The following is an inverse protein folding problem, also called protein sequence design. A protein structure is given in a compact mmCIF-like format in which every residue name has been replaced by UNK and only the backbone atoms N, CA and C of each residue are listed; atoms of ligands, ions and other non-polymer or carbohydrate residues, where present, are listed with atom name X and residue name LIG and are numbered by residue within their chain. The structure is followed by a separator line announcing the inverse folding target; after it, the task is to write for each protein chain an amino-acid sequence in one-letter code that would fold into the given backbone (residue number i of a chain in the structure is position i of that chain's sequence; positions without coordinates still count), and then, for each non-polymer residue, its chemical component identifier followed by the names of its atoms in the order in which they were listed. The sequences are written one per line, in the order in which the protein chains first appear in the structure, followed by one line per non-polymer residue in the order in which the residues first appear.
data_IF_261868782671
#
_entry.id   IF_261868782671
#
_cell.length_a   1.000
_cell.length_b   1.000
_cell.length_c   1.000
_cell.angle_alpha   90.00
_cell.angle_beta   90.00
_cell.angle_gamma   90.00
#
_symmetry.space_group_name_H-M   'P 1'
#
loop_
_entity.id
_entity.type
_entity.pdbx_description
1 polymer ?
#
# COMPACT_ATOMS: atom_id res chain seq x y z
N UNK A 1 -23.02 18.68 9.51
CA UNK A 1 -22.34 18.30 10.37
C UNK A 1 -21.50 16.99 10.73
N UNK A 2 -20.55 17.20 11.47
CA UNK A 2 -19.33 16.01 12.18
C UNK A 2 -19.59 15.81 13.04
N UNK A 3 -20.05 13.90 13.31
CA UNK A 3 -20.22 13.32 14.02
C UNK A 3 -18.87 12.22 14.43
N UNK A 4 -18.02 12.49 15.80
CA UNK A 4 -16.72 11.45 15.56
C UNK A 4 -17.24 9.84 16.48
N UNK A 5 -16.42 9.31 15.82
CA UNK A 5 -17.02 7.79 16.15
C UNK A 5 -16.56 7.74 17.80
N UNK A 6 -15.65 8.56 18.07
CA UNK A 6 -15.31 8.24 19.12
C UNK A 6 -16.05 8.70 20.09
N UNK A 7 -16.77 9.52 20.19
CA UNK A 7 -18.03 10.23 20.88
C UNK A 7 -19.31 9.55 21.42
N UNK A 8 -19.47 8.13 20.32
CA UNK A 8 -20.61 6.92 20.22
C UNK A 8 -20.37 6.26 20.65
N UNK A 9 -19.01 5.93 20.48
CA UNK A 9 -18.41 4.43 20.60
C UNK A 9 -18.08 4.55 22.25
N UNK A 10 -17.62 5.68 23.23
CA UNK A 10 -17.66 5.58 24.93
C UNK A 10 -19.19 5.25 25.31
N UNK A 11 -20.13 5.49 24.56
CA UNK A 11 -21.80 5.02 25.04
C UNK A 11 -22.31 3.62 25.22
N UNK A 12 -21.82 2.81 26.84
CA UNK A 12 -21.68 1.79 26.46
C UNK A 12 -23.22 1.01 26.50
N UNK A 13 -24.11 2.05 26.56
CA UNK A 13 -25.74 1.79 26.79
C UNK A 13 -26.65 2.17 25.86
N UNK A 14 -25.94 2.54 24.93
CA UNK A 14 -26.20 3.08 23.72
C UNK A 14 -27.42 2.40 23.09
N UNK A 15 -28.70 2.43 22.79
CA UNK A 15 -29.54 1.41 22.33
C UNK A 15 -30.13 1.90 20.79
N UNK A 16 -30.44 2.40 20.58
CA UNK A 16 -31.08 3.61 19.56
C UNK A 16 -30.33 5.03 19.39
N UNK A 17 -30.31 5.20 18.21
CA UNK A 17 -29.60 6.52 17.90
C UNK A 17 -30.68 7.35 16.55
N UNK A 18 -30.75 8.45 17.32
CA UNK A 18 -31.78 9.29 15.57
C UNK A 18 -30.89 9.97 15.30
N UNK A 19 -30.62 9.75 13.96
CA UNK A 19 -29.48 10.45 12.62
C UNK A 19 -30.13 11.20 11.72
N UNK A 20 -31.65 11.33 11.58
CA UNK A 20 -32.34 11.58 10.34
C UNK A 20 -32.41 13.25 10.36
N UNK A 21 -32.91 13.93 9.25
CA UNK A 21 -32.48 15.21 9.31
C UNK A 21 -31.75 16.07 9.27
N UNK A 22 -29.96 15.19 9.43
CA UNK A 22 -28.79 15.75 9.32
C UNK A 22 -27.95 16.46 8.33
N UNK A 23 -27.64 17.41 8.00
CA UNK A 23 -26.74 17.82 7.02
C UNK A 23 -25.11 16.32 7.10
N UNK A 24 -25.64 15.51 6.85
CA UNK A 24 -24.51 14.39 6.83
C UNK A 24 -23.45 14.70 5.33
N UNK A 25 -21.93 15.15 6.18
CA UNK A 25 -20.79 15.14 5.01
C UNK A 25 -20.15 14.19 5.08
N UNK A 26 -20.26 12.74 4.24
CA UNK A 26 -19.98 11.64 4.10
C UNK A 26 -18.46 12.00 3.36
N UNK A 27 -17.43 12.64 4.26
CA UNK A 27 -16.05 12.37 3.97
C UNK A 27 -15.49 11.21 4.26
N UNK A 28 -14.39 10.96 4.04
CA UNK A 28 -12.99 9.61 4.06
C UNK A 28 -13.21 9.53 6.42
N UNK A 29 -13.38 10.54 6.53
CA UNK A 29 -12.99 10.90 7.78
C UNK A 29 -14.13 10.48 8.59
N UNK A 30 -15.97 10.08 7.96
CA UNK A 30 -17.00 9.38 8.24
C UNK A 30 -17.12 8.17 8.10
N UNK A 31 -15.71 7.35 7.41
CA UNK A 31 -15.96 6.14 7.05
C UNK A 31 -16.02 4.72 8.10
N UNK A 32 -15.07 5.52 9.57
CA UNK A 32 -15.26 4.91 11.05
C UNK A 32 -16.71 4.74 11.33
N UNK A 33 -17.21 5.99 10.93
CA UNK A 33 -18.56 6.36 11.63
C UNK A 33 -19.71 5.00 11.27
N UNK A 34 -19.11 4.88 9.72
CA UNK A 34 -20.19 4.07 8.81
C UNK A 34 -20.31 2.81 9.63
N UNK A 35 -19.03 2.10 9.72
CA UNK A 35 -18.68 1.06 9.99
C UNK A 35 -18.96 0.67 11.42
N UNK A 36 -18.84 1.57 12.11
CA UNK A 36 -19.20 1.54 13.69
C UNK A 36 -20.88 0.96 13.35
N UNK A 37 -21.72 1.96 12.82
CA UNK A 37 -23.12 2.04 12.70
C UNK A 37 -23.39 0.61 12.40
N UNK A 38 -22.63 -0.01 11.24
CA UNK A 38 -23.13 -1.11 10.76
C UNK A 38 -22.59 -2.40 12.01
N UNK A 39 -21.73 -2.47 12.48
CA UNK A 39 -21.17 -3.21 13.95
C UNK A 39 -21.84 -3.27 15.58
N UNK A 40 -22.52 -1.70 15.53
CA UNK A 40 -22.56 -1.70 16.69
C UNK A 40 -23.87 -2.39 17.12
N UNK A 41 -24.79 -3.10 16.39
CA UNK A 41 -25.98 -3.03 16.60
C UNK A 41 -26.77 -2.56 17.03
N UNK A 42 -26.69 -0.94 16.98
CA UNK A 42 -27.61 0.01 17.64
C UNK A 42 -29.00 0.04 16.72
N UNK A 43 -30.15 0.51 17.06
CA UNK A 43 -30.96 0.69 16.24
C UNK A 43 -31.03 2.54 15.63
N UNK A 44 -31.09 2.24 14.69
CA UNK A 44 -31.40 3.90 13.91
C UNK A 44 -33.01 3.78 13.74
N UNK A 45 -33.97 4.64 13.92
CA UNK A 45 -35.14 5.17 14.10
C UNK A 45 -34.98 5.79 12.64
N UNK A 46 -35.77 5.37 11.36
CA UNK A 46 -35.67 5.84 9.95
C UNK A 46 -34.18 5.70 9.20
N UNK A 47 -34.01 4.44 8.93
CA UNK A 47 -32.72 4.63 8.22
C UNK A 47 -32.51 5.01 6.45
N UNK A 48 -33.84 5.31 6.00
CA UNK A 48 -34.16 5.53 5.12
C UNK A 48 -33.72 7.20 4.91
N UNK A 49 -34.07 7.96 5.76
CA UNK A 49 -34.29 9.45 5.95
C UNK A 49 -32.56 10.06 6.61
N UNK A 50 -31.60 9.10 6.40
CA UNK A 50 -30.47 9.24 7.03
C UNK A 50 -29.53 8.71 5.43
N UNK A 51 -29.48 10.11 5.22
CA UNK A 51 -28.94 10.47 3.60
C UNK A 51 -27.45 11.51 3.56
N UNK A 52 -26.63 11.55 2.73
CA UNK A 52 -25.66 12.13 2.29
C UNK A 52 -25.82 13.44 1.65
N UNK A 53 -25.80 14.91 2.83
CA UNK A 53 -25.47 16.10 1.61
C UNK A 53 -24.40 16.29 1.31
N UNK A 54 -23.15 15.63 1.91
CA UNK A 54 -21.68 16.38 0.98
C UNK A 54 -20.89 15.40 1.31
N UNK A 55 -19.83 15.16 0.05
CA UNK A 55 -20.19 15.53 -1.00
C UNK A 55 -21.18 15.90 -2.24
N UNK A 56 -20.52 16.55 -3.33
CA UNK A 56 -22.14 16.75 -4.14
C UNK A 56 -22.06 14.96 -5.09
N UNK A 57 -20.59 14.34 -4.86
CA UNK A 57 -20.87 13.07 -6.07
C UNK A 57 -21.81 12.04 -5.01
N UNK A 58 -21.82 12.60 -3.90
CA UNK A 58 -22.35 11.39 -2.34
C UNK A 58 -23.82 11.98 -2.22
N UNK A 59 -24.17 13.13 -2.87
CA UNK A 59 -25.85 13.82 -2.12
C UNK A 59 -26.82 13.19 -2.37
N UNK A 60 -27.51 13.13 -1.42
CA UNK A 60 -28.86 12.11 -1.66
C UNK A 60 -28.71 10.49 -0.96
N UNK A 61 -27.23 10.05 -0.94
CA UNK A 61 -27.16 8.71 -1.29
C UNK A 61 -27.60 8.18 0.01
N UNK A 62 -28.03 6.98 0.65
CA UNK A 62 -28.23 6.69 2.13
C UNK A 62 -26.83 5.96 2.79
N UNK A 63 -26.88 6.14 4.09
CA UNK A 63 -26.05 5.91 4.73
C UNK A 63 -25.09 3.77 4.11
N UNK A 64 -26.36 3.32 4.32
CA UNK A 64 -25.76 1.70 3.97
C UNK A 64 -24.70 1.95 2.41
N UNK A 65 -25.35 2.51 1.64
CA UNK A 65 -24.98 2.69 0.18
C UNK A 65 -23.49 3.47 -0.04
N UNK A 66 -23.59 4.29 0.82
CA UNK A 66 -22.23 5.12 0.60
C UNK A 66 -21.33 4.76 1.91
N UNK A 67 -21.65 3.89 2.57
CA UNK A 67 -20.24 2.80 3.44
C UNK A 67 -19.56 2.19 2.24
N UNK A 68 -19.78 1.60 1.58
CA UNK A 68 -19.05 0.58 0.38
C UNK A 68 -18.12 1.53 -0.41
N UNK A 69 -19.13 2.39 -1.34
CA UNK A 69 -18.02 3.76 -1.83
C UNK A 69 -17.10 4.34 -1.02
N UNK A 70 -17.29 4.48 -0.43
CA UNK A 70 -16.63 5.52 0.94
C UNK A 70 -15.46 4.54 1.21
N UNK A 71 -15.52 2.99 1.60
CA UNK A 71 -14.77 2.05 1.95
C UNK A 71 -14.03 2.01 0.67
N UNK A 72 -14.57 1.83 -0.37
CA UNK A 72 -13.69 1.46 -2.11
C UNK A 72 -12.34 2.95 -1.68
N UNK A 73 -13.12 4.02 -1.83
CA UNK A 73 -12.96 5.51 -2.55
C UNK A 73 -11.64 5.77 -1.18
N UNK A 74 -11.79 5.43 0.34
CA UNK A 74 -11.14 5.99 0.94
C UNK A 74 -10.15 4.85 1.64
N UNK A 75 -10.51 3.39 1.82
CA UNK A 75 -9.01 2.57 1.99
C UNK A 75 -8.44 1.59 0.94
N UNK A 76 -9.15 2.04 -0.29
CA UNK A 76 -8.67 1.11 -1.57
C UNK A 76 -8.16 2.23 -2.23
N UNK A 77 -8.54 3.44 -2.61
CA UNK A 77 -8.14 4.49 -3.64
C UNK A 77 -6.78 5.16 -3.01
N UNK A 78 -6.08 4.32 -3.25
CA UNK A 78 -4.70 4.66 -3.79
C UNK A 78 -4.56 5.58 -4.62
N UNK A 79 -3.62 6.78 -4.36
CA UNK A 79 -3.80 8.05 -5.37
C UNK A 79 -2.97 7.13 -6.61
N UNK A 80 -3.46 7.51 -7.99
CA UNK A 80 -2.63 7.33 -9.39
C UNK A 80 -0.98 7.23 -9.46
N UNK A 81 -0.80 8.01 -8.57
CA UNK A 81 0.72 8.49 -8.17
C UNK A 81 0.68 7.43 -7.51
N UNK A 82 0.61 6.85 -6.60
CA UNK A 82 0.91 5.85 -5.08
C UNK A 82 1.48 4.55 -6.24
N UNK A 83 0.54 4.05 -7.30
CA UNK A 83 0.94 2.89 -8.15
C UNK A 83 1.66 3.02 -9.06
N UNK A 84 2.21 4.65 -9.50
CA UNK A 84 3.30 4.96 -10.37
C UNK A 84 4.39 4.58 -9.68
N UNK A 85 4.33 5.20 -8.41
CA UNK A 85 5.79 5.28 -7.51
C UNK A 85 6.17 3.70 -6.97
N UNK A 86 4.92 2.96 -6.45
CA UNK A 86 5.37 1.27 -6.73
C UNK A 86 5.68 0.48 -7.70
N UNK A 87 5.55 0.96 -8.95
CA UNK A 87 5.95 0.66 -10.39
C UNK A 87 7.43 1.02 -10.65
N UNK A 88 7.68 2.17 -10.05
CA UNK A 88 8.71 2.67 -10.34
C UNK A 88 9.98 2.00 -9.40
N UNK A 89 9.59 1.57 -7.93
CA UNK A 89 10.25 0.88 -6.97
C UNK A 89 10.54 -0.51 -7.76
N UNK A 90 9.66 -1.42 -7.85
CA UNK A 90 9.73 -2.59 -8.67
C UNK A 90 10.49 -2.46 -10.13
N UNK A 91 10.51 -1.72 -10.84
CA UNK A 91 11.90 -1.41 -12.02
C UNK A 91 13.11 -1.07 -11.61
N UNK A 92 13.72 -0.20 -10.08
CA UNK A 92 14.52 -0.12 -10.14
C UNK A 92 14.97 -1.18 -8.88
N UNK A 93 14.61 -2.01 -8.52
CA UNK A 93 14.97 -3.39 -7.81
C UNK A 93 15.16 -4.72 -8.67
N UNK A 94 14.20 -4.41 -9.96
CA UNK A 94 14.84 -5.86 -10.88
C UNK A 94 15.59 -5.29 -11.65
N UNK A 95 16.28 -4.12 -12.10
CA UNK A 95 17.04 -3.64 -12.75
C UNK A 95 18.27 -3.59 -12.28
N UNK A 96 18.38 -3.10 -10.53
CA UNK A 96 19.30 -3.38 -9.62
C UNK A 96 19.98 -4.80 -9.44
N UNK A 97 19.17 -5.45 -9.14
CA UNK A 97 19.45 -7.55 -8.97
C UNK A 97 19.74 -8.03 -10.75
N UNK A 98 19.41 -7.61 -11.71
CA UNK A 98 19.96 -7.56 -12.84
C UNK A 98 21.44 -6.96 -13.14
N UNK A 99 21.85 -5.83 -13.03
CA UNK A 99 23.29 -4.87 -12.93
C UNK A 99 24.01 -6.14 -12.21
N UNK A 100 23.39 -6.49 -11.20
CA UNK A 100 24.24 -6.72 -10.15
C UNK A 100 24.65 -8.81 -10.39
N UNK A 101 23.93 -9.40 -10.84
CA UNK A 101 23.92 -10.60 -11.43
C UNK A 101 24.80 -10.85 -12.76
N UNK A 102 24.70 -9.74 -13.68
CA UNK A 102 25.62 -9.36 -14.73
C UNK A 102 26.94 -9.10 -14.28
N UNK A 103 27.10 -8.31 -13.66
CA UNK A 103 28.65 -7.74 -12.62
C UNK A 103 29.05 -9.03 -12.22
N UNK A 104 28.60 -9.82 -11.38
CA UNK A 104 29.17 -10.99 -10.68
C UNK A 104 29.48 -12.05 -11.69
N UNK A 105 28.51 -12.37 -12.74
CA UNK A 105 28.79 -13.42 -13.88
C UNK A 105 30.18 -12.65 -14.49
N UNK A 106 30.41 -11.36 -15.12
CA UNK A 106 31.72 -11.26 -15.91
C UNK A 106 33.01 -10.98 -14.30
N UNK A 107 32.82 -10.67 -13.17
CA UNK A 107 34.02 -11.04 -12.35
C UNK A 107 34.51 -12.57 -12.14
N UNK A 108 33.32 -13.31 -12.52
CA UNK A 108 33.76 -15.00 -12.24
C UNK A 108 34.55 -15.24 -13.68
N UNK A 109 34.32 -14.56 -14.83
CA UNK A 109 34.72 -14.80 -15.91
C UNK A 109 36.10 -14.03 -16.38
N UNK A 110 36.09 -13.16 -15.48
CA UNK A 110 37.54 -12.46 -15.26
C UNK A 110 38.31 -13.24 -14.75
N UNK A 111 37.86 -13.45 -13.44
CA UNK A 111 38.61 -14.00 -12.45
C UNK A 111 39.56 -15.52 -13.46
N UNK A 112 38.46 -16.54 -13.21
CA UNK A 112 38.79 -17.56 -14.13
C UNK A 112 39.73 -16.94 -15.36
N UNK A 113 39.80 -16.44 -15.99
CA UNK A 113 40.28 -16.28 -17.32
C UNK A 113 42.27 -15.69 -16.11
N UNK A 114 42.06 -14.68 -16.02
CA UNK A 114 43.27 -14.39 -15.07
C UNK A 114 43.94 -15.48 -14.19
N UNK A 115 43.00 -16.36 -13.71
CA UNK A 115 43.99 -17.44 -13.05
C UNK A 115 44.51 -18.25 -14.04
N UNK A 116 43.82 -18.56 -14.85
CA UNK A 116 44.28 -19.60 -15.94
C UNK A 116 45.61 -19.12 -16.54
N UNK A 117 45.53 -17.67 -16.91
CA UNK A 117 47.06 -16.68 -17.45
C UNK A 117 47.56 -17.20 -17.09
N UNK A 118 47.64 -16.17 -15.35
CA UNK A 118 48.51 -16.38 -14.21
C UNK A 118 49.37 -17.99 -13.56
N UNK A 119 48.85 -19.03 -14.08
CA UNK A 119 49.45 -20.21 -13.92
C UNK A 119 50.07 -21.24 -15.09
N UNK A 120 50.11 -20.24 -16.63
CA UNK A 120 50.85 -20.57 -17.60
C UNK A 120 52.50 -19.78 -17.87
N UNK A 121 52.10 -18.62 -16.80
CA UNK A 121 53.58 -17.67 -16.55
C UNK A 121 54.82 -18.27 -15.19
N UNK A 122 53.83 -19.15 -14.66
CA UNK A 122 54.70 -19.59 -13.25
C UNK A 122 55.31 -21.04 -13.64
N UNK A 123 55.29 -21.54 -14.68
CA UNK A 123 55.70 -22.47 -15.38
C UNK A 123 57.27 -22.46 -16.55
N UNK A 124 57.16 -21.75 -16.53
CA UNK A 124 58.91 -21.62 -17.65
C UNK A 124 60.06 -20.66 -16.58
N UNK A 125 59.93 -20.61 -15.50
CA UNK A 125 61.10 -19.87 -14.79
C UNK A 125 61.91 -20.75 -14.14
N UNK A 126 61.65 -22.37 -13.94
CA UNK A 126 62.69 -23.55 -13.18
C UNK A 126 63.71 -24.08 -13.61
N UNK A 127 64.27 -23.50 -15.52
CA UNK A 127 64.83 -24.85 -15.81
C UNK A 127 65.88 -24.04 -15.82
N UNK A 128 66.46 -22.75 -15.73
CA UNK A 128 67.82 -22.24 -15.87
C UNK A 128 68.92 -21.78 -14.80
N UNK A 129 69.23 -22.36 -13.46
CA UNK A 129 69.46 -22.54 -12.45
C UNK A 129 69.91 -23.81 -12.30
N UNK A 130 70.22 -24.21 -13.44
CA UNK A 130 71.66 -25.52 -13.27
C UNK A 130 72.40 -26.21 -14.27
N UNK A 131 73.45 -24.81 -14.40
CA UNK A 131 74.71 -25.29 -14.93
C UNK A 131 75.33 -23.81 -14.53
N UNK A 132 75.76 -23.74 -13.28
CA UNK A 132 77.18 -22.75 -13.60
C UNK A 132 78.35 -23.75 -12.11
#
# INVERSE_FOLDING_TARGET
TFLDTSIVKDLPNLKSLGLSENLWNCNCSFLDFTLWMKESGVRFPDPENISCYSPAALHGWSMPEVESKLHYTCLLHLHDTDYAFLGLIGFCIFSAGTVAAWLAGMCVVVYEFHATKGGNDEDEDEDEEATT
#
